data_IF_734873881248
#
_entry.id   IF_734873881248
#
_cell.length_a   1.000
_cell.length_b   1.000
_cell.length_c   1.000
_cell.angle_alpha   90.00
_cell.angle_beta   90.00
_cell.angle_gamma   90.00
#
_symmetry.space_group_name_H-M   'P 1'
#
loop_
_entity.id
_entity.type
_entity.pdbx_description
1 polymer ?
#
# COMPACT_ATOMS: atom_id res chain seq x y z
N UNK A 1 10.57 -30.42 11.10
CA UNK A 1 11.79 -30.82 9.95
C UNK A 1 11.63 -31.39 9.16
N UNK A 2 10.43 -32.20 8.30
CA UNK A 2 9.76 -33.02 7.30
C UNK A 2 9.35 -32.08 6.62
N UNK A 3 9.25 -31.25 5.86
CA UNK A 3 8.31 -30.56 4.53
C UNK A 3 9.36 -29.60 3.69
N UNK A 4 10.52 -29.93 3.50
CA UNK A 4 11.41 -29.61 2.84
C UNK A 4 11.54 -29.98 1.34
N UNK A 5 11.69 -31.17 1.47
CA UNK A 5 11.79 -31.88 0.37
C UNK A 5 10.95 -31.95 -0.85
N UNK A 6 9.68 -32.41 -0.02
CA UNK A 6 8.54 -32.59 -0.90
C UNK A 6 8.35 -31.23 -1.97
N UNK A 7 8.64 -30.33 -0.96
CA UNK A 7 8.39 -28.72 -2.12
C UNK A 7 9.40 -28.63 -2.87
N UNK A 8 10.47 -29.06 -2.49
CA UNK A 8 11.97 -28.84 -3.28
C UNK A 8 11.67 -29.60 -4.72
N UNK A 9 10.98 -30.84 -4.71
CA UNK A 9 10.36 -31.76 -5.86
C UNK A 9 9.97 -31.38 -7.02
N UNK A 10 8.36 -30.50 -5.83
CA UNK A 10 7.23 -30.07 -6.53
C UNK A 10 8.08 -28.77 -7.19
N UNK A 11 8.57 -27.78 -6.54
CA UNK A 11 9.04 -26.95 -7.52
C UNK A 11 10.08 -27.04 -8.64
N UNK A 12 11.18 -28.16 -8.95
CA UNK A 12 11.71 -28.79 -10.10
C UNK A 12 11.03 -29.33 -11.03
N UNK A 13 9.33 -29.63 -10.63
CA UNK A 13 9.17 -30.23 -11.68
C UNK A 13 8.10 -29.31 -12.27
N UNK A 14 7.76 -28.17 -11.89
CA UNK A 14 7.20 -26.83 -12.62
C UNK A 14 7.95 -25.97 -13.39
N UNK A 15 9.15 -25.99 -12.84
CA UNK A 15 10.45 -24.95 -13.47
C UNK A 15 10.76 -25.59 -14.89
N UNK A 16 10.20 -26.87 -15.07
CA UNK A 16 10.31 -27.72 -16.33
C UNK A 16 9.19 -27.54 -17.49
N UNK A 17 8.36 -26.78 -16.64
CA UNK A 17 6.83 -26.95 -17.84
C UNK A 17 7.08 -25.50 -18.65
N UNK A 18 8.05 -24.60 -18.77
CA UNK A 18 8.16 -23.69 -20.06
C UNK A 18 8.60 -22.26 -19.19
N UNK A 19 8.50 -20.86 -19.60
CA UNK A 19 8.33 -19.52 -19.46
C UNK A 19 7.95 -19.23 -18.41
N UNK A 20 6.51 -19.64 -18.16
CA UNK A 20 5.64 -19.37 -16.99
C UNK A 20 5.94 -20.03 -15.50
N UNK A 21 6.33 -21.34 -15.62
CA UNK A 21 7.21 -21.65 -14.84
C UNK A 21 7.97 -21.20 -14.04
N UNK A 22 8.96 -20.94 -14.94
CA UNK A 22 10.15 -19.75 -14.30
C UNK A 22 9.80 -18.79 -12.73
N UNK A 23 8.96 -17.91 -14.03
CA UNK A 23 8.00 -16.80 -13.19
C UNK A 23 7.52 -17.21 -11.76
N UNK A 24 6.60 -18.49 -12.12
CA UNK A 24 5.77 -18.80 -10.68
C UNK A 24 6.89 -19.43 -9.99
N UNK A 25 8.08 -20.09 -10.39
CA UNK A 25 8.91 -20.90 -9.38
C UNK A 25 9.76 -19.73 -8.88
N UNK A 26 10.17 -18.43 -8.77
CA UNK A 26 10.93 -17.29 -8.87
C UNK A 26 9.60 -16.58 -7.23
N UNK A 27 8.49 -16.59 -7.95
CA UNK A 27 7.06 -15.72 -7.02
C UNK A 27 7.03 -16.88 -5.63
N UNK A 28 6.93 -18.01 -5.75
CA UNK A 28 7.12 -19.49 -4.88
C UNK A 28 8.23 -19.23 -4.24
N UNK A 29 9.18 -19.01 -4.68
CA UNK A 29 10.33 -19.12 -4.06
C UNK A 29 10.83 -17.46 -3.15
N UNK A 30 10.20 -16.58 -4.04
CA UNK A 30 10.18 -15.38 -3.02
C UNK A 30 8.89 -14.89 -1.94
N UNK A 31 7.99 -15.71 -2.14
CA UNK A 31 6.86 -16.35 -1.17
C UNK A 31 7.27 -17.28 0.20
N UNK A 32 8.38 -18.65 -0.12
CA UNK A 32 8.85 -19.16 0.47
C UNK A 32 10.15 -18.42 1.06
N UNK A 33 10.62 -17.92 0.36
CA UNK A 33 12.24 -17.40 1.49
C UNK A 33 12.10 -16.18 2.04
N UNK A 34 10.56 -15.33 2.06
CA UNK A 34 9.73 -14.78 3.14
C UNK A 34 9.58 -15.62 4.41
N UNK A 35 9.62 -16.63 4.48
CA UNK A 35 9.68 -17.23 5.82
C UNK A 35 10.37 -17.30 6.53
N UNK A 36 11.20 -16.19 6.43
CA UNK A 36 12.68 -15.85 7.12
C UNK A 36 12.10 -15.72 8.95
N UNK A 37 12.04 -16.30 9.69
CA UNK A 37 11.79 -16.09 10.64
C UNK A 37 10.95 -15.37 11.20
N UNK A 38 9.98 -15.79 12.37
CA UNK A 38 8.82 -14.89 13.37
C UNK A 38 9.46 -13.80 13.57
N UNK A 39 10.53 -12.92 13.28
CA UNK A 39 11.55 -12.03 13.94
C UNK A 39 11.11 -10.63 12.58
N UNK A 40 11.28 -11.67 10.86
CA UNK A 40 11.06 -11.20 10.33
C UNK A 40 9.58 -10.44 9.72
N UNK A 41 9.13 -11.17 10.44
CA UNK A 41 7.36 -10.89 10.32
C UNK A 41 6.44 -10.24 11.11
N UNK A 42 7.34 -10.11 12.23
CA UNK A 42 6.71 -9.07 13.33
C UNK A 42 7.49 -7.42 12.55
N UNK A 43 8.63 -7.67 12.28
CA UNK A 43 9.58 -6.51 11.68
C UNK A 43 8.69 -5.95 10.44
N UNK A 44 7.99 -6.72 9.87
CA UNK A 44 6.82 -5.97 8.50
C UNK A 44 5.99 -5.71 8.71
N UNK A 45 5.06 -6.72 10.50
CA UNK A 45 3.62 -5.98 10.67
C UNK A 45 4.47 -4.59 11.29
N UNK A 46 4.88 -4.75 12.21
CA UNK A 46 5.28 -3.35 13.02
C UNK A 46 5.36 -1.39 12.30
N UNK A 47 6.22 -2.50 10.90
CA UNK A 47 6.67 -1.29 9.87
C UNK A 47 5.20 -1.21 9.23
N UNK A 48 4.23 -2.01 8.74
CA UNK A 48 3.16 -1.56 8.52
C UNK A 48 1.93 -0.88 9.32
N UNK A 49 1.98 -0.99 10.73
CA UNK A 49 1.27 -0.71 11.87
C UNK A 49 1.75 0.65 11.95
N UNK A 50 3.22 1.68 11.92
CA UNK A 50 3.46 2.90 11.61
C UNK A 50 3.36 3.59 10.50
N UNK A 51 3.50 2.51 9.37
CA UNK A 51 2.69 3.50 7.99
C UNK A 51 1.48 3.92 8.01
N UNK A 52 0.39 2.57 8.55
CA UNK A 52 -0.93 2.90 8.54
C UNK A 52 -1.28 3.83 9.71
N UNK A 53 -0.31 4.29 10.93
CA UNK A 53 -0.56 5.14 11.69
C UNK A 53 0.20 6.85 11.25
N UNK A 54 1.22 6.93 10.29
CA UNK A 54 1.42 7.40 9.96
C UNK A 54 0.16 8.56 8.64
N UNK A 55 -0.13 7.39 7.69
CA UNK A 55 -1.60 7.50 6.73
C UNK A 55 -2.28 8.33 7.50
N UNK A 56 -3.30 8.16 8.83
CA UNK A 56 -3.83 8.32 10.11
C UNK A 56 -3.50 9.52 10.30
N UNK A 57 -2.62 9.83 10.96
CA UNK A 57 -1.90 10.96 11.22
C UNK A 57 -1.96 12.55 10.30
N UNK A 58 -1.67 11.86 8.96
CA UNK A 58 -1.37 13.12 7.37
C UNK A 58 -2.79 13.33 7.44
N UNK A 59 -3.80 12.42 6.89
CA UNK A 59 -5.21 12.51 6.95
C UNK A 59 -5.89 13.43 8.29
N UNK A 60 -5.66 13.65 9.49
CA UNK A 60 -6.07 14.39 10.91
C UNK A 60 -4.95 15.96 10.52
N UNK A 61 -3.96 15.90 10.21
CA UNK A 61 -3.52 17.14 9.98
C UNK A 61 -4.03 17.94 8.78
N UNK A 62 -4.34 17.39 7.63
CA UNK A 62 -5.05 17.35 6.72
C UNK A 62 -6.26 18.00 7.15
N UNK A 63 -7.17 17.38 7.91
CA UNK A 63 -8.62 17.63 7.80
C UNK A 63 -8.54 18.96 8.88
N UNK A 64 -7.19 19.41 9.64
CA UNK A 64 -7.09 20.28 10.86
C UNK A 64 -6.78 21.62 9.31
N UNK A 65 -6.15 21.30 8.45
CA UNK A 65 -5.55 22.30 7.57
C UNK A 65 -6.80 22.93 6.95
N UNK A 66 -7.66 21.70 6.23
CA UNK A 66 -8.61 22.05 5.40
C UNK A 66 -9.77 22.83 6.35
N UNK A 67 -10.22 24.25 6.12
CA UNK A 67 -11.54 24.44 6.65
C UNK A 67 -12.69 23.62 6.36
N UNK A 68 -13.02 22.95 6.57
CA UNK A 68 -13.90 21.72 6.57
C UNK A 68 -15.22 22.43 7.40
N UNK A 69 -16.89 22.61 6.87
CA UNK A 69 -17.73 23.11 7.46
C UNK A 69 -17.93 22.24 8.76
N UNK A 70 -17.42 21.21 9.27
CA UNK A 70 -17.54 20.35 10.30
C UNK A 70 -16.69 19.72 10.26
N UNK A 71 -15.41 19.78 11.52
CA UNK A 71 -13.93 18.94 11.73
C UNK A 71 -14.73 17.75 11.69
N UNK A 72 -14.41 16.42 11.60
CA UNK A 72 -14.50 15.07 12.00
C UNK A 72 -13.66 14.87 13.22
N UNK A 73 -14.52 13.68 13.83
CA UNK A 73 -13.83 13.58 14.93
C UNK A 73 -12.56 12.80 14.69
N UNK A 74 -11.19 12.94 15.89
CA UNK A 74 -10.54 11.80 15.42
C UNK A 74 -10.68 10.59 15.02
N UNK A 75 -11.66 9.88 15.99
CA UNK A 75 -12.17 8.46 15.98
C UNK A 75 -12.95 8.09 14.66
N UNK A 76 -13.43 9.37 13.98
CA UNK A 76 -14.25 9.07 12.59
C UNK A 76 -12.44 8.65 11.47
N UNK A 77 -11.89 9.65 11.78
CA UNK A 77 -10.88 9.82 10.62
C UNK A 77 -9.59 8.25 10.93
N UNK A 78 -9.80 8.05 12.35
CA UNK A 78 -8.67 6.59 12.54
C UNK A 78 -9.56 5.38 11.89
N UNK A 79 -10.85 5.54 11.55
CA UNK A 79 -12.24 4.23 11.80
C UNK A 79 -11.97 4.43 10.13
N UNK A 80 -12.38 5.37 8.84
CA UNK A 80 -12.63 5.47 8.03
C UNK A 80 -11.11 5.48 7.37
N UNK A 81 -9.80 5.87 7.37
CA UNK A 81 -8.93 5.68 7.06
C UNK A 81 -8.11 4.39 6.38
N UNK A 82 -8.02 3.32 7.20
CA UNK A 82 -8.01 1.81 6.88
C UNK A 82 -8.56 1.38 6.13
N UNK A 83 -9.99 1.17 6.48
CA UNK A 83 -10.84 0.82 5.55
C UNK A 83 -11.09 1.46 4.45
N UNK A 84 -10.73 2.51 3.89
CA UNK A 84 -10.34 3.15 2.44
C UNK A 84 -9.27 2.79 1.82
N UNK A 85 -8.40 2.32 2.73
CA UNK A 85 -6.85 1.88 2.01
C UNK A 85 -6.98 0.22 1.96
N UNK A 86 -8.12 -0.78 2.65
CA UNK A 86 -8.12 -1.84 2.31
C UNK A 86 -8.88 -1.95 1.01
N UNK A 87 -10.13 -1.23 0.82
CA UNK A 87 -11.05 -0.71 -0.15
C UNK A 87 -9.78 -0.26 -1.61
N UNK A 88 -9.06 0.58 -1.00
CA UNK A 88 -8.36 1.02 -2.56
C UNK A 88 -7.49 -0.66 -3.07
N UNK A 89 -7.04 -1.43 -2.06
CA UNK A 89 -6.02 -2.28 -2.55
C UNK A 89 -6.91 -3.53 -3.29
N UNK A 90 -8.46 -3.86 -3.03
CA UNK A 90 -9.07 -5.07 -3.62
C UNK A 90 -9.06 -4.53 -5.39
N UNK A 91 -8.92 -5.71 -6.11
CA UNK A 91 -9.13 -5.78 -7.51
C UNK A 91 -10.57 -5.55 -8.10
N UNK A 92 -11.14 -4.50 -7.24
CA UNK A 92 -12.60 -4.27 -7.69
C UNK A 92 -12.22 -3.69 -8.50
N UNK A 93 -13.29 -3.82 -9.97
CA UNK A 93 -13.36 -2.76 -11.24
C UNK A 93 -13.69 -0.92 -10.83
N UNK A 94 -12.59 -0.55 -11.09
CA UNK A 94 -13.12 0.96 -10.79
C UNK A 94 -11.54 1.12 -9.67
N UNK A 95 -10.62 0.39 -8.96
CA UNK A 95 -9.99 0.72 -8.01
C UNK A 95 -8.94 1.41 -8.19
N UNK A 96 -9.11 3.18 -8.31
CA UNK A 96 -8.96 3.88 -9.25
C UNK A 96 -9.01 5.27 -8.48
N UNK A 97 -8.71 6.39 -9.39
CA UNK A 97 -9.10 8.13 -9.41
C UNK A 97 -10.76 7.73 -9.07
N UNK A 98 -11.50 8.37 -7.60
CA UNK A 98 -12.60 8.44 -7.83
C UNK A 98 -13.80 7.22 -6.54
N UNK A 99 -13.04 6.43 -6.85
CA UNK A 99 -13.68 4.88 -5.53
C UNK A 99 -13.02 5.42 -4.06
N UNK A 100 -11.85 5.81 -3.87
CA UNK A 100 -11.21 5.81 -2.65
C UNK A 100 -11.83 7.06 -1.99
N UNK A 101 -11.89 7.61 -2.67
CA UNK A 101 -12.76 9.18 -2.20
C UNK A 101 -14.40 8.85 -2.00
N UNK A 102 -14.99 8.25 -2.58
CA UNK A 102 -16.34 8.04 -2.72
C UNK A 102 -16.40 6.74 -1.40
N UNK A 103 -15.29 5.69 -1.19
CA UNK A 103 -15.57 5.15 -0.28
C UNK A 103 -15.16 6.19 1.12
N UNK A 104 -14.17 6.92 1.31
CA UNK A 104 -13.87 7.98 2.52
C UNK A 104 -15.02 8.90 2.60
N UNK A 105 -15.92 8.99 1.75
CA UNK A 105 -16.29 10.03 1.91
C UNK A 105 -18.05 9.11 2.73
N UNK A 106 -18.06 7.75 2.18
CA UNK A 106 -19.30 7.22 2.73
C UNK A 106 -18.72 6.57 4.35
N UNK A 107 -17.70 6.16 4.41
CA UNK A 107 -16.94 5.44 6.20
C UNK A 107 -17.05 7.03 6.84
N UNK A 108 -16.90 7.78 6.57
CA UNK A 108 -16.76 9.49 7.41
C UNK A 108 -18.34 9.70 7.49
N UNK A 109 -18.96 9.25 6.47
CA UNK A 109 -20.36 9.96 7.10
C UNK A 109 -21.42 8.58 7.55
N UNK A 110 -20.59 7.55 7.73
CA UNK A 110 -21.31 6.57 8.69
C UNK A 110 -20.76 6.34 9.66
N UNK A 111 -19.67 7.30 10.27
CA UNK A 111 -18.97 7.24 11.40
C UNK A 111 -19.67 8.36 11.86
N UNK A 112 -19.89 9.90 11.33
CA UNK A 112 -20.55 10.83 11.84
C UNK A 112 -21.24 11.52 10.81
N UNK A 113 -22.55 11.10 10.83
CA UNK A 113 -23.46 11.94 10.21
C UNK A 113 -23.68 13.52 9.92
N UNK A 114 -23.54 13.64 9.38
CA UNK A 114 -23.91 15.26 8.39
C UNK A 114 -22.35 15.66 8.22
N UNK A 115 -21.16 15.22 7.99
CA UNK A 115 -20.38 15.53 7.57
C UNK A 115 -19.95 15.38 6.14
N UNK A 116 -20.05 16.50 5.81
CA UNK A 116 -20.02 16.26 4.13
C UNK A 116 -18.43 16.99 3.17
N UNK A 117 -18.01 15.95 2.81
CA UNK A 117 -16.69 16.62 1.82
C UNK A 117 -15.15 15.39 2.15
N UNK A 118 -15.80 14.43 2.49
CA UNK A 118 -14.43 13.50 3.06
C UNK A 118 -13.85 12.74 1.71
N UNK A 119 -14.78 12.62 0.27
CA UNK A 119 -14.34 12.97 -0.92
C UNK A 119 -12.96 13.95 -1.50
N UNK A 120 -13.47 14.78 -1.03
CA UNK A 120 -12.28 16.37 -1.31
C UNK A 120 -11.24 16.17 -0.10
N UNK A 121 -11.77 15.74 0.74
CA UNK A 121 -10.48 15.41 2.02
C UNK A 121 -9.25 14.64 1.38
N UNK A 122 -9.80 13.35 0.86
CA UNK A 122 -9.15 12.45 0.85
C UNK A 122 -8.80 12.44 -0.50
N UNK A 123 -9.10 13.08 -2.01
CA UNK A 123 -8.82 13.70 -3.04
C UNK A 123 -7.20 14.39 -2.95
N UNK A 124 -7.77 15.36 -1.96
CA UNK A 124 -6.25 16.54 -1.42
C UNK A 124 -5.00 15.78 -0.80
N UNK A 125 -5.52 14.60 -0.15
CA UNK A 125 -4.67 14.07 0.73
C UNK A 125 -3.67 13.05 -0.32
N UNK A 126 -4.58 12.55 -1.96
CA UNK A 126 -3.60 11.63 -2.54
C UNK A 126 -3.00 12.71 -3.50
N UNK A 127 -3.27 13.71 -3.82
CA UNK A 127 -2.73 14.90 -4.51
C UNK A 127 -1.34 15.30 -3.65
N UNK A 128 -1.74 15.52 -3.01
CA UNK A 128 -0.11 15.79 -1.66
C UNK A 128 0.26 14.69 -1.77
N UNK A 129 0.28 13.29 -1.78
CA UNK A 129 0.84 11.94 -2.09
C UNK A 129 1.98 11.90 -2.97
N UNK A 130 1.05 12.44 -4.32
CA UNK A 130 1.80 12.13 -5.57
C UNK A 130 2.54 13.13 -5.68
N UNK A 131 2.55 14.31 -5.35
CA UNK A 131 3.39 15.65 -4.86
C UNK A 131 4.71 15.25 -4.54
N UNK A 132 4.64 14.45 -3.18
CA UNK A 132 5.31 14.29 -2.59
C UNK A 132 6.53 13.19 -3.78
N UNK A 133 5.81 11.99 -3.85
CA UNK A 133 6.07 10.90 -4.73
C UNK A 133 7.08 11.56 -6.10
N UNK A 134 6.67 12.23 -6.43
CA UNK A 134 7.10 12.87 -7.95
C UNK A 134 9.24 13.10 -7.25
N UNK A 135 8.83 13.70 -5.83
CA UNK A 135 10.29 13.77 -5.64
C UNK A 135 11.11 12.51 -5.59
N UNK A 136 10.82 11.40 -6.03
CA UNK A 136 11.42 10.67 -6.36
C UNK A 136 12.41 10.39 -7.69
N UNK A 137 11.83 10.89 -8.73
CA UNK A 137 12.16 11.23 -9.94
C UNK A 137 13.20 12.21 -10.62
N UNK A 138 14.21 12.75 -9.63
CA UNK A 138 15.12 13.45 -9.53
C UNK A 138 16.22 12.23 -9.42
N UNK A 139 15.71 11.66 -8.67
CA UNK A 139 17.03 10.43 -7.89
C UNK A 139 16.85 8.73 -8.92
N UNK A 140 15.64 8.70 -9.32
CA UNK A 140 15.21 8.02 -10.45
C UNK A 140 16.81 8.00 -11.60
N UNK A 141 16.46 9.64 -12.06
CA UNK A 141 16.92 10.33 -13.30
C UNK A 141 18.81 10.22 -13.12
N UNK A 142 19.06 10.75 -11.52
CA UNK A 142 20.49 10.51 -11.49
C UNK A 142 20.92 9.09 -11.59
N UNK A 143 20.11 8.01 -10.87
CA UNK A 143 20.75 6.95 -10.48
C UNK A 143 21.28 5.63 -12.13
N UNK A 144 20.05 6.42 -13.43
CA UNK A 144 19.74 5.67 -14.17
C UNK A 144 21.44 6.18 -15.29
N UNK A 145 22.30 7.28 -14.67
CA UNK A 145 23.67 7.37 -15.28
C UNK A 145 24.62 6.64 -15.06
N UNK A 146 24.57 6.05 -13.75
CA UNK A 146 25.52 5.43 -13.33
C UNK A 146 25.65 3.94 -13.49
N UNK A 147 24.04 2.95 -14.12
CA UNK A 147 23.98 2.43 -14.32
C UNK A 147 24.48 2.07 -15.83
N UNK A 148 24.56 3.48 -16.49
CA UNK A 148 25.48 3.16 -17.88
C UNK A 148 27.04 3.22 -17.78
N UNK A 149 27.75 3.45 -16.98
CA UNK A 149 29.40 3.32 -16.93
C UNK A 149 29.27 1.78 -16.94
N UNK A 150 30.04 0.81 -18.09
CA UNK A 150 30.73 -0.21 -18.14
C UNK A 150 31.26 -0.62 -17.07
N UNK A 151 31.18 -1.98 -16.12
CA UNK A 151 32.34 -2.10 -15.15
C UNK A 151 33.42 -2.79 -16.14
N UNK A 152 34.19 -1.71 -16.33
CA UNK A 152 35.65 -2.28 -16.73
C UNK A 152 36.66 -2.97 -15.74
#
# INVERSE_FOLDING_TARGET
CLGGENAQRLLRSLERRGKWGQHLGEILRAAAGGVGGLRSMTGLLLLALVQQASYVLAMLCLAWAMSLPVRPAAASIFLATPLTFVLGVLPLPGAGLGVNEAAFDFLLTLAAPGLAGGASLYLFFRAWLIAVSTAGIPFYLTSRKSLKTPLS
#
